data_IF_439141762743
#
_entry.id   IF_439141762743
#
_cell.length_a   1.000
_cell.length_b   1.000
_cell.length_c   1.000
_cell.angle_alpha   90.00
_cell.angle_beta   90.00
_cell.angle_gamma   90.00
#
_symmetry.space_group_name_H-M   'P 1'
#
loop_
_entity.id
_entity.type
_entity.pdbx_description
1 polymer ?
#
# COMPACT_ATOMS: atom_id res chain seq x y z
N UNK A 1 -33.51 12.53 -45.87
CA UNK A 1 -33.19 12.88 -44.93
C UNK A 1 -31.72 11.76 -44.38
N UNK A 2 -30.81 12.42 -44.47
CA UNK A 2 -29.59 10.76 -44.34
C UNK A 2 -29.72 10.92 -42.77
N UNK A 3 -29.86 9.81 -42.73
CA UNK A 3 -28.99 8.83 -41.97
C UNK A 3 -27.72 8.99 -41.31
N UNK A 4 -27.39 9.45 -39.96
CA UNK A 4 -26.75 9.31 -38.79
C UNK A 4 -26.23 8.17 -38.73
N UNK A 5 -25.14 7.45 -39.00
CA UNK A 5 -24.38 6.61 -38.66
C UNK A 5 -23.81 7.00 -37.74
N UNK A 6 -24.09 6.12 -36.38
CA UNK A 6 -23.70 6.11 -34.92
C UNK A 6 -22.27 5.17 -34.89
N UNK A 7 -21.02 6.17 -35.43
CA UNK A 7 -19.95 5.36 -35.71
C UNK A 7 -19.65 4.79 -33.94
N UNK A 8 -19.99 3.27 -33.85
CA UNK A 8 -19.64 2.35 -32.99
C UNK A 8 -18.28 3.15 -32.23
N UNK A 9 -17.41 3.53 -31.24
CA UNK A 9 -16.21 3.58 -30.80
C UNK A 9 -15.68 2.07 -30.80
N UNK A 10 -14.96 1.17 -31.51
CA UNK A 10 -14.55 0.00 -30.69
C UNK A 10 -13.89 0.55 -29.19
N UNK A 11 -14.27 -0.50 -28.32
CA UNK A 11 -14.17 -0.57 -26.95
C UNK A 11 -12.85 -0.98 -27.06
N UNK A 12 -11.43 -0.30 -26.42
CA UNK A 12 -10.56 -0.98 -27.22
C UNK A 12 -9.69 -1.95 -25.96
N UNK A 13 -10.05 -3.05 -26.32
CA UNK A 13 -10.56 -4.26 -25.62
C UNK A 13 -9.05 -5.29 -25.18
N UNK A 14 -8.10 -4.73 -25.84
CA UNK A 14 -6.55 -5.45 -25.34
C UNK A 14 -6.60 -4.69 -23.48
N UNK A 15 -5.81 -6.06 -23.21
CA UNK A 15 -5.71 -6.11 -21.78
C UNK A 15 -3.84 -4.81 -21.26
N UNK A 16 -4.13 -3.57 -20.58
CA UNK A 16 -3.38 -2.85 -19.65
C UNK A 16 -1.94 -3.77 -19.72
N UNK A 17 -0.90 -2.91 -20.86
CA UNK A 17 0.43 -3.38 -20.85
C UNK A 17 1.12 -3.33 -19.09
N UNK A 18 2.17 -4.19 -19.62
CA UNK A 18 3.11 -3.87 -18.51
C UNK A 18 4.21 -3.39 -19.28
N UNK A 19 4.59 -2.43 -18.54
CA UNK A 19 5.63 -1.32 -18.67
C UNK A 19 6.61 -1.43 -18.19
N UNK A 20 7.07 -1.77 -16.49
CA UNK A 20 7.81 -1.52 -15.43
C UNK A 20 8.02 -3.12 -15.16
N UNK A 21 9.12 -3.69 -14.42
CA UNK A 21 9.42 -4.42 -13.25
C UNK A 21 10.81 -4.20 -12.44
N UNK A 22 10.41 -4.32 -11.31
CA UNK A 22 11.72 -4.38 -10.51
C UNK A 22 11.72 -5.62 -9.37
N UNK A 23 13.18 -5.57 -8.88
CA UNK A 23 12.96 -6.72 -7.59
C UNK A 23 13.70 -6.06 -6.44
N UNK A 24 13.41 -3.94 -7.05
CA UNK A 24 13.91 -3.41 -5.68
C UNK A 24 15.26 -3.48 -5.34
N UNK A 25 15.11 -2.81 -4.16
CA UNK A 25 16.42 -2.92 -3.38
C UNK A 25 16.28 -3.67 -1.94
N UNK A 26 17.33 -4.43 -1.46
CA UNK A 26 17.27 -5.63 -0.40
C UNK A 26 18.23 -4.91 0.66
N UNK A 27 17.39 -4.66 1.73
CA UNK A 27 17.81 -4.17 3.43
C UNK A 27 17.70 -4.85 4.01
N UNK A 28 18.62 -6.11 4.44
CA UNK A 28 18.17 -6.80 5.47
C UNK A 28 17.11 -7.68 5.28
N UNK A 29 16.64 -7.63 5.94
CA UNK A 29 15.17 -8.78 5.62
C UNK A 29 13.62 -7.92 5.06
N UNK A 30 14.18 -6.90 4.12
CA UNK A 30 12.96 -5.57 3.50
C UNK A 30 13.65 -5.49 2.44
N UNK A 31 12.73 -5.87 1.36
CA UNK A 31 13.28 -5.68 0.17
C UNK A 31 12.34 -4.34 -0.29
N UNK A 32 12.62 -2.63 -0.41
CA UNK A 32 12.04 -1.79 -0.73
C UNK A 32 11.94 -1.96 -2.48
N UNK A 33 10.62 -1.86 -2.95
CA UNK A 33 10.02 -1.92 -3.75
C UNK A 33 9.72 -0.90 -4.35
N UNK A 34 9.56 0.27 -4.13
CA UNK A 34 9.12 1.71 -4.71
C UNK A 34 9.69 2.23 -2.92
N UNK A 35 10.07 3.66 -3.66
CA UNK A 35 10.31 4.63 -2.60
C UNK A 35 9.66 6.23 -3.26
N UNK A 36 8.83 7.33 -2.44
CA UNK A 36 8.47 8.62 -3.19
C UNK A 36 9.51 9.09 -4.10
N UNK A 37 11.42 8.60 -4.16
CA UNK A 37 12.06 9.46 -5.15
C UNK A 37 11.94 9.06 -6.11
N UNK A 38 11.49 7.71 -6.30
CA UNK A 38 11.64 6.84 -7.50
C UNK A 38 10.20 6.68 -8.04
N UNK A 39 9.87 5.02 -7.95
CA UNK A 39 8.43 4.60 -8.75
C UNK A 39 7.23 5.68 -7.77
N UNK A 40 7.47 5.29 -6.66
CA UNK A 40 6.62 6.63 -6.02
C UNK A 40 5.99 7.58 -6.35
N UNK A 41 6.70 8.72 -7.58
CA UNK A 41 6.53 9.77 -8.42
C UNK A 41 5.66 9.60 -9.10
N UNK A 42 5.43 8.01 -9.85
CA UNK A 42 4.50 7.82 -11.43
C UNK A 42 3.56 6.98 -10.63
N UNK A 43 3.59 6.43 -9.46
CA UNK A 43 2.48 5.68 -8.63
C UNK A 43 1.40 6.21 -7.96
N UNK A 44 1.95 7.59 -7.73
CA UNK A 44 0.94 8.17 -6.51
C UNK A 44 -0.40 8.15 -6.77
N UNK A 45 -1.33 8.10 -5.82
CA UNK A 45 -1.15 8.41 -4.12
C UNK A 45 -0.31 7.08 -3.95
N UNK A 46 0.16 5.81 -4.50
CA UNK A 46 1.18 4.77 -3.74
C UNK A 46 2.60 5.40 -4.08
N UNK A 47 2.89 5.55 -2.88
CA UNK A 47 4.46 6.46 -2.95
C UNK A 47 5.84 5.64 -2.11
N UNK A 48 5.27 4.58 -1.61
CA UNK A 48 6.30 4.06 -1.36
C UNK A 48 5.92 2.22 -0.94
N UNK A 49 6.77 1.46 -1.21
CA UNK A 49 6.58 -0.14 -0.56
C UNK A 49 7.40 -1.08 -0.93
N UNK A 50 7.41 -2.01 0.89
CA UNK A 50 8.22 -2.83 1.45
C UNK A 50 7.88 -3.69 1.26
N UNK A 51 8.40 -4.72 0.78
CA UNK A 51 8.02 -6.22 0.90
C UNK A 51 9.10 -6.86 2.16
N UNK A 52 8.48 -7.64 3.30
CA UNK A 52 9.43 -8.28 4.23
C UNK A 52 8.80 -9.27 4.46
N UNK A 53 10.37 -10.26 4.96
CA UNK A 53 10.34 -12.09 5.00
C UNK A 53 11.18 -11.81 5.65
N UNK A 54 10.93 -12.66 7.15
CA UNK A 54 11.56 -12.82 8.17
C UNK A 54 11.67 -13.73 9.40
N UNK A 55 12.58 -14.37 10.02
CA UNK A 55 12.19 -14.66 10.90
C UNK A 55 13.15 -14.16 12.34
N UNK A 56 12.18 -13.85 13.21
CA UNK A 56 12.84 -12.89 14.18
C UNK A 56 13.36 -13.32 15.50
N UNK A 57 14.62 -12.93 15.75
CA UNK A 57 15.46 -13.44 16.34
C UNK A 57 14.64 -13.37 18.04
N UNK A 58 15.30 -14.22 18.95
CA UNK A 58 14.71 -14.14 20.13
C UNK A 58 14.88 -12.92 20.95
N UNK A 59 14.19 -11.86 21.85
CA UNK A 59 14.11 -10.57 21.73
C UNK A 59 14.82 -9.75 20.94
N UNK A 60 14.35 -9.99 19.39
CA UNK A 60 14.48 -8.97 18.74
C UNK A 60 13.92 -7.61 18.90
N UNK A 61 14.32 -6.33 18.72
CA UNK A 61 13.70 -5.22 18.81
C UNK A 61 13.19 -4.73 17.87
N UNK A 62 11.88 -4.09 17.83
CA UNK A 62 11.05 -3.39 16.28
C UNK A 62 12.18 -2.56 15.41
N UNK A 63 11.57 -1.82 14.88
CA UNK A 63 11.75 -0.76 14.03
C UNK A 63 12.26 0.55 14.98
N UNK A 64 11.66 0.34 16.05
CA UNK A 64 11.87 1.94 17.38
C UNK A 64 10.58 2.70 16.89
N UNK A 65 10.27 3.66 17.48
CA UNK A 65 9.52 4.24 17.67
C UNK A 65 9.63 5.46 16.68
N UNK A 66 9.48 5.88 15.20
CA UNK A 66 9.60 6.57 14.47
C UNK A 66 8.26 7.89 13.99
N UNK A 67 8.67 8.64 13.03
CA UNK A 67 7.31 9.64 12.69
C UNK A 67 7.28 9.45 11.38
N UNK A 68 6.00 9.78 10.90
CA UNK A 68 5.18 10.02 9.70
C UNK A 68 4.66 11.69 9.75
N UNK A 69 4.57 11.88 8.77
CA UNK A 69 3.57 13.83 8.30
C UNK A 69 3.07 13.48 6.77
N UNK A 70 1.85 14.10 6.29
CA UNK A 70 1.65 13.84 5.06
C UNK A 70 1.21 12.40 4.23
N UNK A 71 1.26 11.61 4.93
CA UNK A 71 0.86 9.88 4.44
C UNK A 71 0.41 9.10 5.45
N UNK A 72 -0.86 8.65 4.65
CA UNK A 72 -0.97 7.38 5.54
C UNK A 72 0.15 6.01 5.71
N UNK A 73 0.41 5.23 6.49
CA UNK A 73 1.20 3.89 6.46
C UNK A 73 -0.12 3.07 6.52
N UNK A 74 -0.04 1.74 5.53
CA UNK A 74 -0.59 0.76 5.70
C UNK A 74 0.02 -0.53 5.37
N UNK A 75 0.15 -1.30 7.06
CA UNK A 75 0.44 -2.51 6.85
C UNK A 75 -0.35 -4.05 6.71
N UNK A 76 -0.08 -5.10 5.97
CA UNK A 76 -0.74 -5.56 5.80
C UNK A 76 0.24 -7.15 6.33
N UNK A 77 -0.24 -7.84 7.04
CA UNK A 77 0.61 -8.84 7.83
C UNK A 77 0.15 -10.34 7.08
N UNK A 78 0.93 -10.78 5.86
CA UNK A 78 0.19 -12.18 5.59
C UNK A 78 0.75 -13.67 6.47
N UNK A 79 1.53 -13.55 7.01
CA UNK A 79 1.95 -14.20 8.10
C UNK A 79 2.80 -13.83 9.79
N UNK A 80 2.41 -14.28 10.63
CA UNK A 80 3.35 -13.82 11.77
C UNK A 80 2.19 -12.50 12.45
N UNK A 81 3.03 -12.44 13.83
CA UNK A 81 1.77 -10.67 14.52
C UNK A 81 3.11 -9.84 14.43
N UNK A 82 2.57 -8.63 15.14
CA UNK A 82 3.67 -7.41 15.55
C UNK A 82 2.60 -7.11 16.32
N UNK A 83 3.53 -6.51 17.75
CA UNK A 83 2.79 -5.73 18.96
C UNK A 83 3.16 -4.70 17.86
N UNK A 84 1.90 -3.35 18.38
CA UNK A 84 2.09 -1.95 17.91
C UNK A 84 1.85 -1.17 18.52
N UNK A 85 2.29 0.09 18.78
CA UNK A 85 1.60 1.05 19.40
C UNK A 85 1.98 2.74 18.89
N UNK A 86 1.10 3.34 18.94
CA UNK A 86 1.09 4.76 18.37
C UNK A 86 0.55 6.03 19.14
N UNK A 87 0.95 7.29 19.22
CA UNK A 87 0.30 8.68 19.62
C UNK A 87 -0.55 8.88 19.08
N UNK A 88 -1.81 8.20 18.75
CA UNK A 88 -2.98 8.59 18.42
C UNK A 88 -3.36 7.55 19.97
N UNK A 89 -2.95 7.41 20.90
CA UNK A 89 -3.19 6.34 21.57
C UNK A 89 -3.69 4.60 21.48
N UNK A 90 -3.14 4.32 20.71
CA UNK A 90 -3.08 2.87 20.38
C UNK A 90 -2.38 2.08 20.39
N UNK A 91 -2.65 0.68 21.10
CA UNK A 91 -2.24 -0.04 21.26
C UNK A 91 -2.78 -1.83 21.34
N UNK A 92 -1.62 -2.50 20.89
CA UNK A 92 -2.11 -3.77 20.34
C UNK A 92 -1.18 -4.77 19.67
N UNK A 93 -1.75 -6.11 19.63
CA UNK A 93 -1.06 -7.35 18.94
C UNK A 93 -1.83 -7.05 17.10
N UNK A 94 -1.45 -6.93 16.38
CA UNK A 94 -2.18 -6.92 14.71
C UNK A 94 -1.32 -8.41 14.31
N UNK A 95 -2.86 -9.62 14.10
CA UNK A 95 -2.26 -10.79 14.13
C UNK A 95 -2.03 -11.36 12.80
N UNK A 96 -1.87 -11.96 12.14
CA UNK A 96 -1.99 -12.91 10.64
C UNK A 96 -2.96 -12.55 10.01
N UNK A 97 -2.80 -11.81 8.69
CA UNK A 97 -3.96 -11.73 7.90
C UNK A 97 -4.73 -10.11 8.27
N UNK A 98 -3.97 -9.66 9.29
CA UNK A 98 -4.73 -8.05 9.65
C UNK A 98 -3.93 -7.12 8.96
N UNK A 99 -4.92 -6.00 9.00
CA UNK A 99 -4.64 -4.77 8.38
C UNK A 99 -4.21 -3.13 9.47
N UNK A 100 -3.28 -2.77 9.49
CA UNK A 100 -2.75 -1.34 9.98
C UNK A 100 -3.05 -0.36 8.67
N UNK A 101 -4.34 0.89 9.20
CA UNK A 101 -4.31 1.90 8.38
C UNK A 101 -3.84 3.23 9.35
N UNK A 102 -2.74 3.57 9.08
CA UNK A 102 -2.37 4.67 10.07
C UNK A 102 -2.45 6.06 9.24
N UNK A 103 -3.52 7.10 9.19
CA UNK A 103 -3.40 8.45 8.50
C UNK A 103 -2.67 9.40 9.47
N UNK A 104 -1.56 10.01 9.13
CA UNK A 104 -0.91 10.76 9.78
C UNK A 104 -0.89 11.63 9.68
N UNK A 105 -1.69 12.46 9.20
CA UNK A 105 -1.89 13.80 8.80
C UNK A 105 -0.92 14.37 9.30
N UNK A 106 -0.96 15.43 9.97
CA UNK A 106 -0.14 16.41 10.36
C UNK A 106 1.05 16.02 11.15
N UNK A 107 1.32 14.71 11.19
CA UNK A 107 2.43 14.08 12.46
C UNK A 107 1.94 13.25 13.63
N UNK A 108 2.09 11.83 13.42
CA UNK A 108 2.16 10.50 14.34
C UNK A 108 3.32 9.98 14.58
N UNK A 109 3.92 9.59 15.80
CA UNK A 109 4.74 8.57 15.99
C UNK A 109 4.19 6.89 15.64
N UNK A 110 5.07 5.93 15.43
CA UNK A 110 4.42 4.69 15.91
C UNK A 110 5.56 3.71 16.30
N UNK A 111 5.68 2.31 16.49
CA UNK A 111 5.95 1.73 16.44
C UNK A 111 5.61 0.01 16.16
N UNK A 112 6.34 -0.61 15.76
CA UNK A 112 5.86 -2.16 15.47
C UNK A 112 7.35 -2.88 15.82
N UNK A 113 6.81 -4.07 17.08
CA UNK A 113 7.82 -5.19 16.92
C UNK A 113 7.24 -6.86 16.56
N UNK A 114 7.95 -7.73 16.97
CA UNK A 114 8.05 -9.02 16.38
C UNK A 114 6.99 -9.47 17.91
N UNK A 115 6.19 -9.98 18.01
CA UNK A 115 5.42 -10.61 19.47
C UNK A 115 6.53 -11.87 19.66
N UNK A 116 6.45 -12.81 19.03
CA UNK A 116 6.99 -13.86 19.01
C UNK A 116 8.17 -14.51 18.13
N UNK A 117 9.04 -15.33 17.82
CA UNK A 117 9.82 -15.93 16.79
C UNK A 117 9.28 -16.50 15.76
N UNK A 118 8.10 -16.82 15.70
CA UNK A 118 7.50 -17.23 14.48
C UNK A 118 7.83 -15.92 13.23
N UNK A 119 7.93 -16.96 11.75
CA UNK A 119 8.10 -16.16 10.43
C UNK A 119 6.86 -15.10 10.82
N UNK A 120 7.56 -14.04 9.97
CA UNK A 120 6.72 -13.14 9.25
C UNK A 120 7.30 -12.58 8.19
N UNK A 121 5.70 -12.37 7.72
CA UNK A 121 5.64 -11.58 6.07
C UNK A 121 4.59 -10.66 5.46
N UNK A 122 4.91 -9.91 4.91
CA UNK A 122 4.17 -9.02 4.61
C UNK A 122 4.29 -7.65 3.83
N UNK A 123 3.46 -6.63 3.60
CA UNK A 123 3.72 -5.24 2.98
C UNK A 123 3.74 -4.32 3.57
N UNK A 124 4.51 -2.92 3.70
CA UNK A 124 4.36 -1.68 4.12
C UNK A 124 3.64 -0.85 2.99
N UNK A 125 2.99 -0.04 2.85
CA UNK A 125 2.50 0.97 1.42
C UNK A 125 2.45 1.78 2.68
N UNK A 126 3.13 2.91 1.80
CA UNK A 126 2.78 4.20 2.36
C UNK A 126 1.70 4.97 0.82
N UNK A 127 0.65 6.03 1.51
CA UNK A 127 -0.50 6.08 0.97
C UNK A 127 -0.17 7.81 0.65
N UNK A 128 0.01 8.79 -0.07
CA UNK A 128 0.29 10.33 -0.39
C UNK A 128 -1.58 10.59 0.30
N UNK A 129 -1.14 11.49 1.42
CA UNK A 129 -2.63 12.31 1.37
C UNK A 129 -3.21 13.25 0.49
N UNK A 130 -4.52 13.43 -0.05
CA UNK A 130 -4.76 14.54 -0.57
C UNK A 130 -4.67 15.74 0.41
N UNK A 131 -4.14 16.51 -0.12
CA UNK A 131 -3.82 18.27 -0.27
C UNK A 131 -4.81 18.86 1.16
N UNK A 132 -5.82 18.71 1.11
CA UNK A 132 -6.75 18.85 2.16
C UNK A 132 -6.80 17.85 3.61
N UNK A 133 -5.73 16.65 3.96
CA UNK A 133 -5.94 15.95 4.87
C UNK A 133 -4.28 15.78 5.28
N UNK A 134 -3.38 16.16 4.61
CA UNK A 134 -2.05 15.97 4.43
C UNK A 134 -1.56 16.31 6.09
N UNK A 135 -2.23 17.32 6.13
CA UNK A 135 -1.95 18.46 7.59
C UNK A 135 -3.26 18.44 8.84
N UNK A 136 -3.93 17.20 8.62
CA UNK A 136 -4.96 16.64 9.79
C UNK A 136 -4.76 16.25 10.34
N UNK A 137 -5.82 16.28 11.04
CA UNK A 137 -5.53 15.30 12.21
C UNK A 137 -5.06 13.61 12.10
N UNK A 138 -4.25 13.00 12.75
CA UNK A 138 -4.02 12.00 12.88
C UNK A 138 -4.61 10.62 13.27
N UNK A 139 -5.13 9.70 12.59
CA UNK A 139 -6.12 8.81 12.67
C UNK A 139 -5.21 6.96 12.57
N UNK A 140 -5.95 5.92 13.36
CA UNK A 140 -5.06 5.04 13.14
C UNK A 140 -6.12 3.98 13.29
N UNK A 141 -6.40 3.11 12.60
CA UNK A 141 -7.24 1.96 12.69
C UNK A 141 -6.57 0.46 12.12
N UNK A 142 -6.82 -0.41 13.08
CA UNK A 142 -6.12 -1.63 13.20
C UNK A 142 -7.19 -2.77 13.12
N UNK A 143 -7.29 -3.33 12.11
CA UNK A 143 -8.36 -4.82 11.95
C UNK A 143 -7.97 -6.29 11.87
N UNK A 144 -8.62 -7.17 12.27
CA UNK A 144 -8.11 -8.48 12.19
C UNK A 144 -8.70 -9.16 11.03
N UNK A 145 -8.00 -10.10 10.69
CA UNK A 145 -8.50 -10.84 9.08
C UNK A 145 -9.83 -10.75 9.54
N UNK A 146 -11.10 -11.31 9.53
CA UNK A 146 -12.20 -11.60 10.07
C UNK A 146 -12.95 -10.55 9.56
N UNK A 147 -12.56 -9.19 9.32
CA UNK A 147 -12.52 -7.63 9.60
C UNK A 147 -12.76 -7.13 7.92
N UNK A 148 -11.44 -8.16 6.89
CA UNK A 148 -11.49 -8.17 6.07
C UNK A 148 -12.69 -8.40 4.36
N UNK A 149 -13.34 -7.85 4.06
CA UNK A 149 -14.10 -8.42 3.17
C UNK A 149 -13.82 -9.19 2.00
N UNK A 150 -13.86 -10.12 1.33
CA UNK A 150 -13.33 -10.66 0.03
C UNK A 150 -14.77 -10.63 -1.32
N UNK A 151 -13.75 -11.00 -2.28
CA UNK A 151 -14.94 -11.03 -3.54
C UNK A 151 -13.67 -11.90 -4.32
N UNK A 152 -14.41 -13.01 -4.80
CA UNK A 152 -13.14 -14.01 -5.53
C UNK A 152 -12.35 -14.22 -5.28
N UNK A 153 -10.72 -14.31 -5.71
CA UNK A 153 -9.72 -14.31 -5.19
C UNK A 153 -9.29 -13.44 -4.51
N UNK A 154 -9.78 -12.28 -4.51
CA UNK A 154 -9.49 -10.87 -3.70
C UNK A 154 -9.98 -10.71 -2.30
N UNK A 155 -9.64 -10.25 -1.29
CA UNK A 155 -9.33 -9.63 -0.30
C UNK A 155 -9.00 -8.06 -0.37
N UNK A 156 -10.11 -7.43 -0.28
CA UNK A 156 -10.37 -6.01 -0.36
C UNK A 156 -9.97 -5.14 1.08
N UNK A 157 -8.34 -4.93 1.14
CA UNK A 157 -7.47 -4.32 1.94
C UNK A 157 -8.13 -2.32 2.36
N UNK A 158 -8.12 -1.78 0.76
CA UNK A 158 -8.59 -0.81 0.18
C UNK A 158 -9.40 -0.83 -0.96
N UNK A 159 -10.64 0.31 -0.50
CA UNK A 159 -11.34 0.90 -1.49
C UNK A 159 -12.62 -0.29 -1.47
N UNK A 160 -12.57 -0.51 -2.87
CA UNK A 160 -13.68 -1.38 -3.56
C UNK A 160 -13.84 -2.35 -4.40
N UNK A 161 -14.39 -3.90 -4.67
CA UNK A 161 -13.90 -4.42 -5.28
C UNK A 161 -15.25 -5.32 -5.39
N UNK A 162 -15.66 -5.77 -6.95
CA UNK A 162 -17.27 -5.97 -7.12
C UNK A 162 -18.07 -5.63 -6.16
N UNK A 163 -18.45 -6.25 -4.81
CA UNK A 163 -19.93 -5.84 -3.94
C UNK A 163 -18.96 -5.79 -2.55
N UNK A 164 -17.64 -5.89 -2.74
CA UNK A 164 -17.32 -6.36 -0.96
C UNK A 164 -16.61 -4.97 -1.42
N UNK A 165 -16.51 -4.04 0.21
CA UNK A 165 -15.99 -2.42 0.16
C UNK A 165 -14.71 -2.52 1.32
N UNK A 166 -13.81 -2.34 1.73
CA UNK A 166 -12.85 -1.86 2.67
C UNK A 166 -13.49 -1.09 3.68
N UNK A 167 -14.02 -1.23 5.38
CA UNK A 167 -13.86 -0.89 6.39
C UNK A 167 -13.27 0.13 6.38
N UNK A 168 -11.93 -0.02 6.18
CA UNK A 168 -10.92 1.38 6.08
C UNK A 168 -11.51 2.56 6.05
N UNK A 169 -11.18 3.74 6.64
CA UNK A 169 -11.39 5.11 6.18
C UNK A 169 -10.26 5.78 4.90
N UNK A 170 -9.68 4.74 3.67
CA UNK A 170 -9.00 5.50 3.05
C UNK A 170 -9.80 6.53 2.03
N UNK A 171 -8.81 7.39 1.69
CA UNK A 171 -9.22 8.75 0.46
C UNK A 171 -10.02 7.80 -0.38
N UNK A 172 -10.81 8.37 -1.29
CA UNK A 172 -11.55 7.55 -2.29
C UNK A 172 -10.59 7.77 -3.24
N UNK A 173 -10.99 6.72 -4.59
CA UNK A 173 -10.18 6.58 -5.42
C UNK A 173 -9.27 5.75 -5.58
N UNK A 174 -8.79 4.83 -4.81
CA UNK A 174 -7.89 4.04 -4.75
C UNK A 174 -8.20 2.62 -4.36
N UNK A 175 -8.50 1.33 -5.24
CA UNK A 175 -8.28 0.16 -4.68
C UNK A 175 -6.30 -0.90 -3.76
N UNK A 176 -6.91 -1.28 -2.84
CA UNK A 176 -5.51 -2.13 -2.85
C UNK A 176 -5.68 -3.71 -2.15
N UNK A 177 -5.77 -4.64 -3.06
CA UNK A 177 -6.26 -6.31 -2.57
C UNK A 177 -5.35 -6.70 -2.77
N UNK A 178 -5.41 -7.88 -1.58
CA UNK A 178 -4.50 -8.98 -1.56
C UNK A 178 -5.43 -10.24 -2.30
N UNK A 179 -4.40 -11.17 -3.25
CA UNK A 179 -4.83 -11.54 -4.52
C UNK A 179 -4.12 -13.78 -4.17
N UNK A 180 -5.16 -14.12 -4.22
CA UNK A 180 -4.83 -15.41 -3.92
C UNK A 180 -5.35 -16.22 -5.31
N UNK A 181 -4.36 -16.91 -6.44
CA UNK A 181 -5.07 -17.49 -7.47
C UNK A 181 -4.04 -18.51 -7.34
N UNK A 182 -4.91 -19.94 -7.64
CA UNK A 182 -4.22 -21.12 -8.35
C UNK A 182 -3.75 -21.53 -9.51
N UNK A 183 -3.10 -22.43 -9.91
CA UNK A 183 -2.09 -22.82 -10.21
C UNK A 183 -3.11 -23.08 -11.83
N UNK A 184 -2.99 -22.26 -12.83
CA UNK A 184 -3.36 -21.97 -14.09
C UNK A 184 -4.48 -20.95 -14.07
N UNK A 185 -4.74 -20.32 -12.49
CA UNK A 185 -6.02 -19.86 -12.69
C UNK A 185 -5.82 -18.30 -13.16
N UNK A 186 -7.10 -18.02 -13.86
CA UNK A 186 -6.94 -16.74 -14.82
C UNK A 186 -8.08 -15.88 -13.97
N UNK A 187 -7.40 -14.33 -13.88
CA UNK A 187 -8.52 -13.52 -13.35
C UNK A 187 -7.73 -12.31 -13.64
N UNK A 188 -9.17 -11.21 -13.67
CA UNK A 188 -9.03 -9.96 -14.75
C UNK A 188 -9.52 -8.94 -13.88
N UNK A 189 -8.72 -8.35 -13.59
CA UNK A 189 -9.32 -7.46 -12.58
C UNK A 189 -9.53 -5.81 -13.59
N UNK A 190 -10.90 -5.42 -13.63
CA UNK A 190 -11.12 -4.09 -13.98
C UNK A 190 -11.34 -3.16 -12.89
N UNK A 191 -10.28 -2.02 -13.51
CA UNK A 191 -10.42 -1.15 -12.03
C UNK A 191 -11.77 -0.38 -12.83
N UNK A 192 -12.39 0.43 -11.34
CA UNK A 192 -12.84 1.49 -11.12
C UNK A 192 -12.36 2.75 -11.99
N UNK A 193 -13.57 3.21 -12.81
CA UNK A 193 -13.69 4.56 -13.71
C UNK A 193 -12.29 5.56 -13.50
N UNK A 194 -11.76 5.96 -14.21
CA UNK A 194 -10.59 6.96 -13.69
C UNK A 194 -9.50 6.12 -12.85
N UNK A 195 -9.20 4.86 -12.63
CA UNK A 195 -8.09 4.64 -11.89
C UNK A 195 -6.87 4.11 -12.75
N UNK A 196 -6.22 5.60 -13.49
CA UNK A 196 -5.16 5.05 -14.69
C UNK A 196 -3.71 4.70 -13.71
N UNK A 197 -3.97 4.27 -12.36
CA UNK A 197 -2.53 4.03 -11.98
C UNK A 197 -2.87 2.62 -11.36
N UNK A 198 -1.45 1.38 -11.96
CA UNK A 198 -2.00 0.11 -11.72
C UNK A 198 -0.81 -0.34 -11.50
N UNK A 199 -0.51 -0.67 -10.52
CA UNK A 199 0.87 -2.00 -10.33
C UNK A 199 0.40 -3.46 -9.16
N UNK A 200 1.53 -4.12 -9.41
CA UNK A 200 1.53 -5.23 -8.44
C UNK A 200 2.35 -5.91 -7.89
N UNK A 201 3.00 -6.65 -6.51
CA UNK A 201 3.96 -7.29 -6.08
C UNK A 201 3.49 -8.43 -5.84
N UNK A 202 4.50 -9.23 -6.21
CA UNK A 202 4.40 -11.08 -6.04
C UNK A 202 4.93 -11.05 -4.89
N UNK A 203 4.32 -11.81 -4.16
CA UNK A 203 5.03 -12.33 -2.82
C UNK A 203 5.81 -14.00 -3.14
N UNK A 204 4.51 -14.55 -3.65
CA UNK A 204 4.96 -16.47 -3.75
C UNK A 204 4.33 -16.23 -5.47
N UNK A 205 4.81 -17.40 -5.86
CA UNK A 205 4.60 -18.06 -7.09
C UNK A 205 5.22 -16.97 -8.24
N UNK A 206 4.06 -16.64 -9.89
CA UNK A 206 4.71 -16.20 -10.99
C UNK A 206 3.38 -16.07 -11.23
N UNK A 207 3.47 -14.66 -12.26
CA UNK A 207 2.26 -14.51 -13.17
C UNK A 207 2.55 -14.08 -14.42
N UNK A 208 1.67 -14.58 -15.20
CA UNK A 208 1.71 -13.80 -16.21
C UNK A 208 0.57 -12.75 -16.10
N UNK A 209 1.11 -11.49 -16.59
CA UNK A 209 0.73 -10.17 -16.61
C UNK A 209 1.05 -9.51 -18.04
N UNK A 210 1.16 -10.15 -18.97
CA UNK A 210 1.27 -9.65 -20.28
C UNK A 210 3.05 -9.42 -20.26
N UNK A 211 3.47 -10.77 -19.65
CA UNK A 211 4.76 -10.73 -19.34
C UNK A 211 5.29 -11.53 -17.84
N UNK A 212 6.29 -12.32 -18.00
CA UNK A 212 6.70 -12.90 -16.53
C UNK A 212 6.89 -11.97 -15.42
N UNK A 213 6.28 -12.37 -14.17
CA UNK A 213 6.21 -11.80 -13.23
C UNK A 213 6.74 -12.79 -12.23
N UNK A 214 7.75 -12.78 -11.84
CA UNK A 214 7.91 -13.51 -10.47
C UNK A 214 7.82 -13.37 -8.94
N UNK A 215 7.92 -14.01 -7.98
CA UNK A 215 8.11 -14.00 -6.92
C UNK A 215 8.99 -12.38 -6.24
N UNK A 216 8.87 -11.68 -5.30
CA UNK A 216 9.64 -10.62 -4.92
C UNK A 216 9.85 -9.27 -6.15
N UNK A 217 8.93 -9.30 -7.20
CA UNK A 217 8.65 -8.78 -8.26
C UNK A 217 7.72 -7.52 -8.34
N UNK A 218 7.83 -6.08 -8.29
CA UNK A 218 6.62 -5.31 -8.29
C UNK A 218 6.77 -5.19 -10.04
N UNK A 219 5.31 -5.35 -10.57
CA UNK A 219 5.29 -4.99 -12.00
C UNK A 219 4.56 -3.50 -11.99
N UNK A 220 4.40 -2.62 -12.70
CA UNK A 220 4.33 -1.66 -13.22
C UNK A 220 3.27 -1.11 -14.52
N UNK A 221 2.65 -1.43 -14.41
CA UNK A 221 1.37 -0.94 -15.59
C UNK A 221 0.98 0.34 -16.50
N UNK A 222 0.98 0.47 -17.81
CA UNK A 222 0.55 1.69 -18.55
C UNK A 222 -0.09 2.44 -17.85
N UNK A 223 -0.40 3.93 -18.14
CA UNK A 223 -1.31 4.49 -17.50
C UNK A 223 -2.56 4.63 -18.03
N UNK A 224 -3.61 3.87 -17.49
CA UNK A 224 -4.64 3.53 -18.62
C UNK A 224 -6.05 3.03 -17.73
N UNK A 225 -7.37 3.09 -17.74
CA UNK A 225 -7.96 2.20 -16.97
C UNK A 225 -8.58 0.65 -17.93
N UNK A 226 -7.92 0.26 -18.52
CA UNK A 226 -8.12 -0.54 -19.23
C UNK A 226 -7.82 -1.99 -17.90
N UNK A 227 -8.56 -3.07 -18.06
CA UNK A 227 -8.39 -4.51 -17.16
C UNK A 227 -6.70 -4.94 -17.57
N UNK A 228 -6.46 -5.43 -16.22
CA UNK A 228 -5.45 -5.83 -16.52
C UNK A 228 -5.64 -7.89 -16.30
N UNK A 229 -5.35 -8.43 -17.26
CA UNK A 229 -5.31 -10.09 -17.02
C UNK A 229 -4.23 -10.67 -16.42
N UNK A 230 -4.31 -11.31 -15.80
CA UNK A 230 -3.94 -12.26 -14.82
C UNK A 230 -3.75 -13.91 -15.30
N UNK A 231 -2.73 -14.72 -15.46
CA UNK A 231 -3.00 -15.88 -15.29
C UNK A 231 -1.45 -16.58 -14.25
N UNK A 232 -2.13 -17.71 -13.34
CA UNK A 232 -0.92 -17.83 -12.40
C UNK A 232 -0.46 -19.10 -12.73
N UNK A 233 1.11 -18.87 -12.28
CA UNK A 233 2.23 -19.66 -12.45
C UNK A 233 2.17 -20.46 -11.26
N UNK A 234 1.80 -21.94 -11.05
CA UNK A 234 2.10 -22.45 -9.25
C UNK A 234 0.52 -21.61 -8.93
N UNK A 235 0.23 -22.01 -7.51
CA UNK A 235 -0.01 -21.10 -6.12
C UNK A 235 0.40 -19.64 -5.96
N UNK A 236 -0.22 -19.06 -6.28
CA UNK A 236 0.56 -17.48 -6.75
C UNK A 236 -0.23 -16.47 -5.41
N UNK A 237 0.53 -15.49 -5.00
CA UNK A 237 -0.36 -14.67 -3.85
C UNK A 237 0.38 -13.23 -4.15
N UNK A 238 -0.24 -12.37 -4.61
CA UNK A 238 0.12 -10.93 -4.53
C UNK A 238 -0.46 -9.80 -4.03
N UNK A 239 0.41 -8.39 -4.03
CA UNK A 239 -0.87 -7.44 -4.04
C UNK A 239 -0.77 -6.68 -4.93
N UNK A 240 -2.64 -6.26 -5.54
CA UNK A 240 -2.38 -5.22 -6.29
C UNK A 240 -3.01 -3.49 -6.05
N UNK A 241 -2.12 -2.76 -6.50
CA UNK A 241 -2.69 -1.09 -6.18
C UNK A 241 -3.37 -0.91 -7.66
N UNK A 242 -4.37 -0.03 -7.63
CA UNK A 242 -4.82 0.87 -8.74
C UNK A 242 -5.81 2.14 -8.13
N UNK A 243 -5.48 3.05 -8.67
CA UNK A 243 -5.74 4.66 -8.26
C UNK A 243 -6.33 5.77 -9.28
N UNK A 244 -7.02 6.58 -9.23
CA UNK A 244 -6.84 8.06 -9.99
C UNK A 244 -5.32 9.11 -9.34
N UNK A 245 -5.04 8.95 -10.24
CA UNK A 245 -3.44 9.54 -10.05
C UNK A 245 -3.52 10.44 -9.10
N UNK A 246 -2.99 10.91 -7.97
CA UNK A 246 -2.80 12.37 -6.93
C UNK A 246 -2.55 13.28 -8.20
N UNK A 247 -2.83 14.51 -7.88
CA UNK A 247 -2.75 15.36 -8.61
C UNK A 247 -1.67 16.60 -8.45
N UNK A 248 -1.02 16.49 -7.47
CA UNK A 248 0.15 17.32 -6.92
C UNK A 248 1.41 16.42 -7.08
N UNK A 249 2.10 17.22 -7.71
CA UNK A 249 3.13 17.18 -7.38
C UNK A 249 4.14 16.82 -6.16
N UNK A 250 4.99 16.01 -5.81
CA UNK A 250 4.88 15.93 -4.45
C UNK A 250 6.25 15.90 -3.81
N UNK A 251 6.33 16.67 -2.73
CA UNK A 251 7.61 16.93 -1.82
C UNK A 251 7.87 16.01 -0.94
N UNK A 252 9.18 15.34 -0.60
CA UNK A 252 9.59 14.43 0.40
C UNK A 252 10.47 14.87 1.50
N UNK A 253 10.57 14.67 2.59
CA UNK A 253 10.90 15.12 3.75
C UNK A 253 11.24 13.57 4.54
N UNK A 254 11.75 14.28 6.22
CA UNK A 254 11.82 13.21 7.01
C UNK A 254 10.76 12.89 7.01
N UNK A 255 10.82 10.82 6.31
CA UNK A 255 9.66 10.26 6.61
C UNK A 255 8.35 10.45 6.35
N UNK A 256 8.33 11.87 5.52
CA UNK A 256 7.51 12.43 5.02
C UNK A 256 7.38 12.59 3.98
N UNK A 257 5.57 12.62 3.10
CA UNK A 257 5.63 13.16 1.56
C UNK A 257 4.71 14.12 1.70
N UNK A 258 4.45 15.33 1.38
CA UNK A 258 3.79 16.70 0.90
C UNK A 258 3.40 16.98 -0.20
N UNK A 259 2.49 17.80 -0.52
CA UNK A 259 2.01 18.38 -1.87
C UNK A 259 2.92 19.66 -1.95
N UNK A 260 3.34 20.13 -0.67
CA UNK A 260 4.43 21.18 -1.07
C UNK A 260 4.89 21.28 0.36
N UNK A 261 6.11 22.61 -0.06
CA UNK A 261 7.03 22.31 0.92
C UNK A 261 6.38 23.00 2.65
N UNK A 262 5.36 24.15 2.25
CA UNK A 262 5.16 25.17 3.20
C UNK A 262 4.01 23.78 4.38
N UNK A 263 3.24 22.96 3.37
CA UNK A 263 2.86 21.59 4.56
C UNK A 263 3.74 20.45 4.86
N UNK A 264 4.64 20.25 4.27
CA UNK A 264 5.97 19.67 4.79
C UNK A 264 6.36 20.17 5.66
N UNK A 265 6.70 21.37 5.79
CA UNK A 265 7.41 21.83 6.98
C UNK A 265 6.68 22.27 8.55
N UNK A 266 5.09 22.14 8.22
CA UNK A 266 4.30 21.88 9.23
C UNK A 266 3.91 20.49 9.69
N UNK A 267 4.42 19.89 8.77
CA UNK A 267 3.73 18.43 9.79
C UNK A 267 5.44 17.98 10.32
N UNK A 268 6.31 18.70 9.77
CA UNK A 268 7.89 18.34 10.49
C UNK A 268 8.22 18.93 11.32
N UNK A 269 7.36 20.17 11.73
CA UNK A 269 7.46 20.67 12.92
C UNK A 269 6.65 20.01 14.17
N UNK A 270 5.31 19.51 13.44
CA UNK A 270 4.72 18.88 14.69
C UNK A 270 5.26 17.20 14.98
N UNK A 271 5.91 16.87 13.64
CA UNK A 271 6.57 15.37 14.16
C UNK A 271 8.05 15.67 15.51
N UNK A 272 8.61 16.48 15.18
CA UNK A 272 9.27 16.71 15.94
C UNK A 272 8.77 17.55 17.79
N UNK A 273 7.89 18.07 17.94
CA UNK A 273 6.91 18.76 19.12
C UNK A 273 6.65 17.09 19.00
N UNK A 274 6.48 16.08 19.01
CA UNK A 274 5.59 15.26 19.25
C UNK A 274 6.73 14.36 19.72
N UNK A 275 7.65 14.29 19.05
CA UNK A 275 9.65 13.29 19.10
C UNK A 275 10.06 13.97 20.90
N UNK A 276 9.63 15.07 20.83
CA UNK A 276 10.51 16.15 22.36
C UNK A 276 10.02 15.19 23.36
N UNK A 277 8.23 15.46 23.07
CA UNK A 277 7.05 14.74 24.68
C UNK A 277 7.34 13.23 24.43
N UNK A 278 7.70 12.52 23.38
CA UNK A 278 7.61 11.40 23.60
C UNK A 278 9.54 10.94 24.71
N UNK A 279 10.51 12.01 24.27
CA UNK A 279 11.47 11.73 24.85
C UNK A 279 11.49 12.29 26.53
N UNK A 280 11.00 13.37 26.87
CA UNK A 280 10.32 13.74 28.01
C UNK A 280 9.50 12.49 28.88
N UNK A 281 8.91 11.75 28.25
CA UNK A 281 8.15 10.26 28.79
C UNK A 281 9.22 9.25 28.91
N UNK A 282 9.97 9.33 28.26
CA UNK A 282 11.49 8.12 28.63
C UNK A 282 10.94 7.19 27.17
N UNK A 283 9.82 7.31 26.13
CA UNK A 283 9.64 6.24 25.01
C UNK A 283 10.46 6.38 24.43
N UNK A 284 11.52 7.55 23.69
CA UNK A 284 12.29 7.67 22.79
C UNK A 284 13.63 7.88 23.28
N UNK A 285 14.57 7.20 23.28
CA UNK A 285 15.92 6.98 23.42
C UNK A 285 16.73 7.96 22.86
#
# INVERSE_FOLDING_TARGET
MPRHSAASVAVNTLPRQLIHRTKGTRQGPITRLMSPGDLGQHLKPFVFLDHFGFKPEPGQKGFGMHPHSGIATFTYMIEGEVAYEDTTGKSGVLPEGGVEWMSAGNGVWHNAKPVNSSPMTGFQLWVALPAAQENGPALSVYLDASKIPEQGPARVLLGEYGTAKSPVPAPEGMNYLAVNLKDGEHWRYTPPAGHTVGWLAVNTGQLNANGLVEAGELAVFEESDRAIDLVAHGDTSFVLGSAIKHPHDLVMGYYSVHTSKATLDQGEKEIKRIGALLRQEGRLG
#
